data_IF_237733502458
#
_entry.id   IF_237733502458
#
_cell.length_a   1.000
_cell.length_b   1.000
_cell.length_c   1.000
_cell.angle_alpha   90.00
_cell.angle_beta   90.00
_cell.angle_gamma   90.00
#
_symmetry.space_group_name_H-M   'P 1'
#
loop_
_entity.id
_entity.type
_entity.pdbx_description
1 polymer ?
#
# COMPACT_ATOMS: atom_id res chain seq x y z
N UNK A 1 16.61 -0.71 22.73
CA UNK A 1 15.43 -0.49 21.15
C UNK A 1 13.80 -0.42 21.49
N UNK A 2 13.32 0.55 21.37
CA UNK A 2 11.67 0.07 21.72
C UNK A 2 11.24 -0.98 20.67
N UNK A 3 10.17 -1.70 21.50
CA UNK A 3 9.22 -2.85 20.61
C UNK A 3 7.82 -1.44 19.14
N UNK A 4 7.52 -2.48 18.58
CA UNK A 4 6.43 -1.41 17.75
C UNK A 4 5.44 -1.50 18.65
N UNK A 5 5.16 -1.82 19.34
CA UNK A 5 4.14 -1.47 20.71
C UNK A 5 4.45 -0.21 21.54
N UNK A 6 5.79 -0.19 21.64
CA UNK A 6 6.18 0.81 22.67
C UNK A 6 5.92 1.97 21.89
N UNK A 7 6.47 1.90 20.84
CA UNK A 7 6.60 2.85 19.83
C UNK A 7 5.18 3.42 19.38
N UNK A 8 4.02 3.23 19.60
CA UNK A 8 2.45 3.36 19.10
C UNK A 8 2.49 4.33 20.21
N UNK A 9 2.56 3.84 22.00
CA UNK A 9 2.30 4.41 22.77
C UNK A 9 2.77 5.42 22.83
N UNK A 10 3.94 5.67 22.38
CA UNK A 10 4.69 7.03 22.47
C UNK A 10 4.29 8.21 21.95
N UNK A 11 3.80 7.57 20.62
CA UNK A 11 3.21 8.22 19.53
C UNK A 11 1.33 8.66 19.61
N UNK A 12 1.20 8.11 20.29
CA UNK A 12 -0.71 8.27 20.18
C UNK A 12 -1.15 9.13 20.86
N UNK A 13 -0.34 9.73 21.69
CA UNK A 13 -1.17 10.88 22.50
C UNK A 13 -1.95 11.67 21.72
N UNK A 14 -1.46 12.00 20.46
CA UNK A 14 -1.91 12.98 19.59
C UNK A 14 -3.06 12.25 18.37
N UNK A 15 -2.74 11.07 18.13
CA UNK A 15 -3.39 10.46 17.11
C UNK A 15 -3.77 9.05 17.46
N UNK A 16 -4.97 8.48 17.25
CA UNK A 16 -5.22 7.12 17.49
C UNK A 16 -4.24 6.36 16.91
N UNK A 17 -4.13 5.20 17.62
CA UNK A 17 -3.60 3.78 17.20
C UNK A 17 -4.06 3.25 15.77
N UNK A 18 -5.10 3.35 15.73
CA UNK A 18 -5.87 2.57 14.34
C UNK A 18 -5.09 3.55 13.01
N UNK A 19 -5.23 5.00 13.14
CA UNK A 19 -4.70 6.07 12.19
C UNK A 19 -3.08 5.40 12.07
N UNK A 20 -2.22 5.50 13.24
CA UNK A 20 -1.02 4.94 13.30
C UNK A 20 -1.19 3.57 12.35
N UNK A 21 -1.53 2.61 12.54
CA UNK A 21 -1.84 1.93 11.74
C UNK A 21 -1.96 1.75 10.29
N UNK A 22 -2.71 2.16 10.04
CA UNK A 22 -3.41 2.63 8.21
C UNK A 22 -2.35 3.31 7.81
N UNK A 23 -2.09 4.15 8.65
CA UNK A 23 -0.58 5.09 7.54
C UNK A 23 0.67 4.07 7.21
N UNK A 24 0.41 3.40 8.52
CA UNK A 24 1.97 2.53 8.06
C UNK A 24 1.49 1.21 6.74
N UNK A 25 0.26 1.00 7.25
CA UNK A 25 -0.15 -0.19 6.12
C UNK A 25 -0.24 0.42 4.84
N UNK A 26 -0.88 1.78 4.66
CA UNK A 26 -0.36 2.18 3.87
C UNK A 26 0.76 2.41 3.05
N UNK A 27 1.41 2.77 3.54
CA UNK A 27 2.89 3.14 3.37
C UNK A 27 3.40 1.64 2.84
N UNK A 28 3.59 0.63 3.32
CA UNK A 28 3.92 -0.67 2.65
C UNK A 28 3.15 -1.31 1.92
N UNK A 29 2.17 -0.87 1.38
CA UNK A 29 1.01 -0.85 -0.01
C UNK A 29 1.82 -0.34 -0.32
N UNK A 30 2.14 0.83 -0.46
CA UNK A 30 3.00 1.71 -2.13
C UNK A 30 4.08 1.28 -1.82
N UNK A 31 5.09 0.81 -0.81
CA UNK A 31 6.35 0.73 -0.94
C UNK A 31 6.42 -0.85 -2.00
N UNK A 32 5.30 -1.52 -1.91
CA UNK A 32 5.31 -2.74 -2.33
C UNK A 32 5.14 -2.41 -3.88
N UNK A 33 3.87 -1.60 -3.88
CA UNK A 33 3.72 -1.45 -5.36
C UNK A 33 4.76 -0.78 -6.24
N UNK A 34 5.44 -0.34 -5.91
CA UNK A 34 6.78 0.46 -6.58
C UNK A 34 7.72 -0.76 -6.82
N UNK A 35 7.96 -1.56 -5.54
CA UNK A 35 9.21 -2.67 -5.90
C UNK A 35 8.78 -3.14 -6.70
N UNK A 36 7.08 -3.88 -7.05
CA UNK A 36 6.84 -4.69 -8.03
C UNK A 36 6.77 -4.09 -9.27
N UNK A 37 6.41 -2.69 -9.90
CA UNK A 37 6.67 -1.98 -10.84
C UNK A 37 8.19 -1.97 -11.46
N UNK A 38 9.06 -1.86 -10.11
CA UNK A 38 10.62 -2.00 -11.21
C UNK A 38 11.00 -3.35 -11.10
N UNK A 39 10.85 -4.30 -10.55
CA UNK A 39 10.89 -5.85 -10.43
C UNK A 39 10.35 -6.23 -12.10
N UNK A 40 9.20 -5.45 -12.54
CA UNK A 40 8.68 -6.01 -13.64
C UNK A 40 8.51 -4.94 -14.86
N UNK A 41 9.51 -4.14 -14.54
CA UNK A 41 10.07 -3.22 -15.29
C UNK A 41 8.74 -2.40 -16.15
N UNK A 42 7.81 -2.13 -15.35
CA UNK A 42 6.15 -1.40 -15.85
C UNK A 42 6.27 -0.31 -14.90
N UNK A 43 5.66 0.43 -15.76
CA UNK A 43 5.24 2.31 -15.53
C UNK A 43 4.28 2.07 -15.00
N UNK A 44 3.84 3.13 -14.06
CA UNK A 44 2.28 3.15 -13.93
C UNK A 44 1.26 3.34 -14.72
N UNK A 45 1.47 3.81 -15.92
CA UNK A 45 1.16 4.20 -17.22
C UNK A 45 0.76 2.28 -17.58
N UNK A 46 1.40 1.84 -17.86
CA UNK A 46 1.13 0.35 -18.32
C UNK A 46 -0.04 -0.76 -16.92
N UNK A 47 0.41 -0.07 -16.04
CA UNK A 47 -0.38 -0.76 -14.67
C UNK A 47 -1.43 -0.28 -15.27
N UNK A 48 -1.97 1.30 -14.99
CA UNK A 48 -3.15 1.82 -15.55
C UNK A 48 -4.08 0.90 -16.39
N UNK A 49 -3.15 0.99 -17.57
CA UNK A 49 -4.12 -0.07 -18.58
C UNK A 49 -4.29 -1.60 -18.31
N UNK A 50 -3.87 -1.71 -17.38
CA UNK A 50 -3.93 -3.28 -16.60
C UNK A 50 -5.13 -3.58 -16.60
N UNK A 51 -5.07 -2.61 -15.44
CA UNK A 51 -6.51 -1.84 -14.70
C UNK A 51 -7.44 -1.30 -15.30
N UNK A 52 -7.59 -0.91 -16.51
CA UNK A 52 -8.86 -0.22 -17.05
C UNK A 52 -9.32 0.91 -16.46
N UNK A 53 -7.94 1.56 -15.97
CA UNK A 53 -8.14 2.99 -14.95
C UNK A 53 -7.28 4.30 -15.33
N UNK A 54 -7.30 5.37 -15.45
CA UNK A 54 -6.42 6.55 -15.56
C UNK A 54 -5.08 6.42 -14.68
N UNK A 55 -4.37 7.04 -15.43
CA UNK A 55 -3.11 6.79 -15.12
C UNK A 55 -3.39 7.86 -13.43
N UNK A 56 -3.74 8.91 -13.87
CA UNK A 56 -4.00 9.45 -12.46
C UNK A 56 -4.29 9.31 -11.51
N UNK A 57 -4.95 8.01 -11.24
CA UNK A 57 -5.76 7.06 -10.10
C UNK A 57 -4.62 6.58 -9.75
N UNK A 58 -4.10 5.56 -10.55
CA UNK A 58 -2.44 5.19 -10.12
C UNK A 58 -1.58 5.88 -9.30
N UNK A 59 -1.15 6.94 -9.98
CA UNK A 59 -0.11 8.07 -9.40
C UNK A 59 -0.65 8.52 -7.99
N UNK A 60 -2.10 8.67 -7.65
CA UNK A 60 -2.78 9.10 -6.43
C UNK A 60 -2.16 7.88 -5.91
N UNK A 61 -2.22 6.75 -5.66
CA UNK A 61 -2.18 5.82 -4.95
C UNK A 61 -0.81 5.88 -4.62
N UNK A 62 0.16 6.29 -5.16
CA UNK A 62 1.41 6.33 -4.98
C UNK A 62 2.09 8.12 -4.44
N UNK A 63 1.49 8.63 -3.96
CA UNK A 63 1.84 9.55 -3.90
C UNK A 63 1.28 10.27 -3.02
N UNK A 64 -0.19 9.54 -2.46
CA UNK A 64 -0.54 10.23 -1.16
C UNK A 64 -0.48 9.03 0.33
N UNK A 65 -1.55 9.52 1.13
CA UNK A 65 -2.03 8.31 1.83
C UNK A 65 -3.47 7.95 1.12
N UNK A 66 -3.54 6.65 0.37
CA UNK A 66 -4.64 6.52 0.03
C UNK A 66 -5.56 5.53 0.75
N UNK A 67 -7.16 5.37 0.89
CA UNK A 67 -7.10 4.37 1.40
C UNK A 67 -7.86 3.29 0.89
N UNK A 68 -6.51 2.32 0.46
CA UNK A 68 -7.27 0.84 -0.51
C UNK A 68 -7.96 -0.10 0.02
N UNK A 69 -9.07 -0.45 -0.47
CA UNK A 69 -10.21 -1.07 -0.22
C UNK A 69 -9.50 -2.56 -0.91
N UNK A 70 -10.51 -3.66 -0.36
CA UNK A 70 -10.07 -4.65 -0.30
C UNK A 70 -9.86 -5.49 -2.35
N UNK A 71 -10.80 -4.57 -3.04
CA UNK A 71 -10.90 -5.00 -4.39
C UNK A 71 -10.16 -4.71 -4.90
N UNK A 72 -9.94 -3.24 -4.25
CA UNK A 72 -8.64 -2.19 -5.28
C UNK A 72 -6.97 -3.57 -5.26
N UNK A 73 -6.75 -3.60 -3.96
CA UNK A 73 -5.95 -4.36 -3.63
C UNK A 73 -5.66 -5.80 -4.29
N UNK A 74 -6.83 -6.28 -4.46
CA UNK A 74 -7.24 -7.48 -5.26
C UNK A 74 -6.95 -7.19 -6.93
N UNK A 75 -7.47 -6.51 -7.61
CA UNK A 75 -7.65 -6.06 -8.73
C UNK A 75 -5.85 -5.67 -8.97
N UNK A 76 -4.78 -4.72 -8.14
CA UNK A 76 -3.51 -4.73 -8.31
C UNK A 76 -2.65 -6.34 -7.97
N UNK A 77 -3.23 -6.73 -7.18
CA UNK A 77 -2.46 -7.69 -7.03
C UNK A 77 -2.60 -8.91 -8.46
N UNK A 78 -3.51 -8.99 -8.92
CA UNK A 78 -4.08 -9.44 -10.40
C UNK A 78 -2.92 -8.86 -11.58
N UNK A 79 -3.07 -7.63 -11.32
CA UNK A 79 -2.58 -7.14 -12.39
C UNK A 79 -1.29 -7.13 -12.49
N UNK A 80 -0.47 -6.93 -11.13
CA UNK A 80 1.20 -7.33 -10.83
C UNK A 80 1.73 -8.85 -10.69
N UNK A 81 0.54 -9.96 -10.57
CA UNK A 81 0.96 -10.92 -10.66
C UNK A 81 1.46 -11.49 -9.21
N UNK A 82 1.73 -11.05 -8.40
CA UNK A 82 1.76 -10.83 -7.00
C UNK A 82 1.03 -10.27 -5.54
N UNK A 83 0.63 -10.95 -4.76
CA UNK A 83 0.11 -10.06 -3.85
C UNK A 83 0.46 -9.23 -3.55
N UNK A 84 0.02 -8.13 -2.89
CA UNK A 84 0.42 -6.83 -2.24
C UNK A 84 0.31 -6.85 -0.31
N UNK A 85 -0.66 -7.63 -0.37
CA UNK A 85 -0.49 -8.09 1.35
C UNK A 85 -0.24 -9.58 1.33
N UNK A 86 -0.40 -9.66 2.82
CA UNK A 86 -0.52 -11.11 3.06
C UNK A 86 -1.19 -11.61 4.75
N UNK A 87 -1.97 -12.03 5.26
CA UNK A 87 -2.54 -12.32 6.24
C UNK A 87 -1.41 -12.91 7.26
N UNK A 88 -1.52 -12.29 8.07
CA UNK A 88 -0.28 -12.58 9.25
C UNK A 88 -0.63 -14.37 9.69
N UNK A 89 0.39 -15.22 9.94
CA UNK A 89 0.15 -16.86 10.03
C UNK A 89 0.41 -16.38 11.05
N UNK A 90 -0.50 -17.91 12.00
CA UNK A 90 -0.32 -17.78 13.97
C UNK A 90 0.96 -18.58 14.23
#
# INVERSE_FOLDING_TARGET
MKNKQEWFHEKTEKVSPEIMIEVQLSADIIARIDLLLKEKNMTQRELAQKLGKNESIVSRWTTGFPNFTLRTLSQLSVALGEPLIQIADH
#
